data_IF_631128816940
#
_entry.id   IF_631128816940
#
_cell.length_a   1.000
_cell.length_b   1.000
_cell.length_c   1.000
_cell.angle_alpha   90.00
_cell.angle_beta   90.00
_cell.angle_gamma   90.00
#
_symmetry.space_group_name_H-M   'P 1'
#
loop_
_entity.id
_entity.type
_entity.pdbx_description
1 polymer ?
#
# COMPACT_ATOMS: atom_id res chain seq x y z
N UNK A 1 14.98 0.29 -1.23
CA UNK A 1 14.72 -0.32 -0.05
C UNK A 1 14.08 -1.14 0.29
N UNK A 2 14.06 -2.72 0.03
CA UNK A 2 12.91 -3.63 0.03
C UNK A 2 12.79 -4.49 -1.31
N UNK A 3 13.03 -5.66 -0.94
CA UNK A 3 12.70 -6.77 -2.21
C UNK A 3 11.23 -7.62 -2.24
N UNK A 4 10.22 -6.81 -1.43
CA UNK A 4 9.37 -7.55 -2.09
C UNK A 4 8.65 -7.27 -3.36
N UNK A 5 7.19 -7.86 -3.52
CA UNK A 5 6.38 -7.88 -5.28
C UNK A 5 7.21 -6.62 -5.51
N UNK A 6 6.50 -5.73 -4.51
CA UNK A 6 6.21 -3.97 -5.08
C UNK A 6 7.76 -3.60 -4.92
N UNK A 7 8.43 -3.46 -4.03
CA UNK A 7 9.96 -3.49 -4.29
C UNK A 7 10.70 -3.21 -5.48
N UNK A 8 10.34 -4.96 -5.73
CA UNK A 8 11.15 -5.37 -7.06
C UNK A 8 10.75 -4.44 -8.55
N UNK A 9 8.79 -4.50 -8.38
CA UNK A 9 8.48 -4.23 -9.36
C UNK A 9 8.84 -2.66 -9.77
N UNK A 10 9.32 -1.72 -8.71
CA UNK A 10 9.59 -0.62 -8.53
C UNK A 10 10.72 -0.62 -9.01
N UNK A 11 12.05 -0.96 -8.72
CA UNK A 11 13.01 -1.31 -9.20
C UNK A 11 13.62 -1.31 -10.41
N UNK A 12 12.71 -2.35 -11.12
CA UNK A 12 11.75 -2.40 -12.48
C UNK A 12 12.18 -1.10 -13.19
N UNK A 13 10.70 -0.67 -12.93
CA UNK A 13 10.43 0.72 -13.59
C UNK A 13 11.35 1.98 -13.51
N UNK A 14 11.94 1.73 -12.42
CA UNK A 14 12.98 2.95 -12.21
C UNK A 14 14.18 2.55 -13.23
N UNK A 15 14.82 1.17 -13.46
CA UNK A 15 15.61 0.72 -14.17
C UNK A 15 15.54 0.84 -15.82
N UNK A 16 14.10 0.57 -16.00
CA UNK A 16 13.37 0.49 -17.27
C UNK A 16 13.18 2.28 -17.75
N UNK A 17 13.26 3.48 -16.90
CA UNK A 17 13.04 4.28 -17.13
C UNK A 17 14.92 5.25 -17.20
N UNK A 18 15.49 4.40 -17.45
CA UNK A 18 17.41 4.56 -17.20
C UNK A 18 18.17 4.57 -16.64
N UNK A 19 17.63 4.73 -15.34
CA UNK A 19 18.12 5.28 -13.97
C UNK A 19 19.28 3.90 -13.10
N UNK A 20 20.28 4.52 -12.82
CA UNK A 20 20.93 4.08 -11.92
C UNK A 20 20.40 3.66 -10.83
N UNK A 21 19.86 2.42 -10.49
CA UNK A 21 19.23 1.21 -9.73
C UNK A 21 20.08 0.35 -8.20
N UNK A 22 19.75 0.35 -7.22
CA UNK A 22 19.99 -0.78 -6.21
C UNK A 22 19.20 -1.27 -5.43
N UNK A 23 18.77 -2.29 -5.67
CA UNK A 23 17.60 -2.57 -4.79
C UNK A 23 18.49 -3.63 -3.44
N UNK A 24 17.66 -3.28 -2.42
CA UNK A 24 18.03 -3.64 -1.31
C UNK A 24 17.45 -4.74 -0.97
N UNK A 25 17.84 -6.14 -0.80
CA UNK A 25 17.41 -7.23 -0.11
C UNK A 25 17.89 -7.78 1.25
N UNK A 26 17.10 -7.52 1.85
CA UNK A 26 17.57 -8.05 3.42
C UNK A 26 18.30 -9.47 3.76
N UNK A 27 18.17 -10.47 3.34
CA UNK A 27 18.65 -11.96 3.03
C UNK A 27 20.03 -11.96 2.15
N UNK A 28 20.89 -12.30 2.67
CA UNK A 28 22.15 -12.20 1.54
C UNK A 28 21.63 -13.31 0.47
N UNK A 29 20.86 -14.30 0.95
CA UNK A 29 20.78 -15.68 -0.07
C UNK A 29 19.95 -15.01 -0.98
N UNK A 30 19.28 -14.51 -0.85
CA UNK A 30 18.02 -13.69 -1.47
C UNK A 30 18.51 -12.47 -2.53
N UNK A 31 19.72 -11.65 -2.29
CA UNK A 31 19.90 -10.99 -3.02
C UNK A 31 21.31 -11.58 -3.75
N UNK A 32 21.85 -12.94 -3.47
CA UNK A 32 22.96 -13.34 -4.10
C UNK A 32 21.74 -13.93 -5.77
N UNK A 33 20.49 -14.58 -5.19
CA UNK A 33 19.42 -15.55 -6.32
C UNK A 33 19.30 -14.80 -7.28
N UNK A 34 18.84 -12.93 -6.91
CA UNK A 34 18.73 -12.06 -7.58
C UNK A 34 19.84 -11.52 -8.77
N UNK A 35 20.88 -11.67 -8.24
CA UNK A 35 22.31 -11.30 -8.63
C UNK A 35 22.25 -12.08 -10.04
N UNK A 36 22.39 -13.36 -9.51
CA UNK A 36 22.90 -14.40 -10.11
C UNK A 36 22.05 -14.51 -11.50
N UNK A 37 20.57 -14.19 -10.97
CA UNK A 37 19.47 -15.20 -11.87
C UNK A 37 18.82 -14.15 -12.63
N UNK A 38 18.90 -12.88 -11.91
CA UNK A 38 18.28 -11.41 -12.56
C UNK A 38 16.78 -12.11 -12.16
N UNK A 39 16.35 -12.58 -11.13
CA UNK A 39 15.09 -12.99 -10.48
C UNK A 39 14.83 -12.92 -9.56
N UNK A 40 13.72 -12.32 -9.16
CA UNK A 40 13.24 -12.51 -7.83
C UNK A 40 12.46 -13.54 -7.19
N UNK A 41 12.43 -14.96 -7.43
CA UNK A 41 11.57 -16.43 -7.49
C UNK A 41 10.57 -16.00 -6.16
N UNK A 42 10.79 -15.97 -5.09
CA UNK A 42 10.14 -15.74 -4.43
C UNK A 42 8.90 -14.83 -3.89
N UNK A 43 8.92 -13.20 -4.61
CA UNK A 43 7.98 -12.48 -4.60
C UNK A 43 7.42 -12.56 -5.97
N UNK A 44 8.43 -12.54 -7.23
CA UNK A 44 7.92 -12.17 -8.39
C UNK A 44 8.25 -13.18 -9.73
N UNK A 45 8.20 -14.00 -9.84
CA UNK A 45 8.86 -15.37 -10.09
C UNK A 45 8.06 -15.40 -11.83
N UNK A 46 8.87 -15.47 -12.59
CA UNK A 46 8.84 -14.94 -13.87
C UNK A 46 8.53 -13.97 -14.92
N UNK A 47 9.60 -12.82 -13.64
CA UNK A 47 10.15 -11.71 -14.31
C UNK A 47 11.35 -11.69 -14.33
N UNK A 48 11.93 -11.53 -15.61
CA UNK A 48 13.37 -11.00 -15.74
C UNK A 48 13.41 -9.20 -14.99
N UNK A 49 14.21 -9.28 -14.90
CA UNK A 49 14.89 -7.84 -14.06
C UNK A 49 16.36 -7.47 -14.90
N UNK A 50 16.09 -6.29 -15.20
CA UNK A 50 17.04 -5.23 -15.98
C UNK A 50 18.80 -6.32 -15.23
N UNK A 51 19.30 -6.18 -16.34
CA UNK A 51 20.54 -6.80 -16.44
C UNK A 51 21.67 -5.22 -15.53
N UNK A 52 21.17 -3.89 -15.67
CA UNK A 52 21.67 -2.83 -15.32
C UNK A 52 21.57 -2.65 -13.76
N UNK A 53 20.27 -3.97 -13.05
CA UNK A 53 19.59 -3.62 -12.00
C UNK A 53 20.62 -4.12 -10.68
N UNK A 54 21.85 -3.04 -10.22
CA UNK A 54 22.23 -3.93 -9.21
C UNK A 54 21.32 -4.41 -7.99
N UNK A 55 22.04 -5.38 -7.18
CA UNK A 55 21.52 -6.03 -6.00
C UNK A 55 22.22 -6.21 -4.81
N UNK A 56 21.98 -5.59 -3.73
CA UNK A 56 23.31 -6.18 -2.15
C UNK A 56 22.44 -6.56 -0.99
N UNK A 57 22.95 -7.22 -0.43
CA UNK A 57 22.01 -7.14 1.48
C UNK A 57 22.80 -6.02 2.22
N UNK A 58 23.80 -5.11 1.83
CA UNK A 58 24.06 -4.11 2.55
C UNK A 58 23.11 -2.87 2.45
N UNK A 59 22.46 -2.17 3.22
CA UNK A 59 22.08 -1.36 3.56
C UNK A 59 22.78 -0.24 3.43
N UNK A 60 23.49 0.10 3.82
CA UNK A 60 24.66 0.76 3.33
C UNK A 60 25.28 0.86 1.76
N UNK A 61 25.78 0.34 1.60
CA UNK A 61 26.06 -0.13 -0.39
C UNK A 61 24.69 0.48 -0.94
N UNK A 62 23.43 0.18 -0.46
CA UNK A 62 22.59 0.34 -1.18
C UNK A 62 21.77 2.19 -1.13
N UNK A 63 22.14 2.61 -0.20
CA UNK A 63 22.21 4.23 0.34
C UNK A 63 23.16 5.29 0.08
N UNK A 64 24.28 4.40 -0.12
CA UNK A 64 25.78 5.35 -0.58
C UNK A 64 25.12 6.25 -2.12
N UNK A 65 25.00 7.43 -2.09
CA UNK A 65 24.96 8.25 -3.05
C UNK A 65 23.84 8.50 -3.29
N UNK A 66 22.40 8.13 -2.70
CA UNK A 66 20.95 7.85 -3.04
C UNK A 66 20.43 9.39 -3.70
N UNK A 67 20.06 9.67 -4.80
CA UNK A 67 18.97 10.92 -4.92
C UNK A 67 17.82 10.61 -4.19
N UNK A 68 17.57 9.24 -4.79
CA UNK A 68 16.04 8.81 -4.40
C UNK A 68 16.04 7.66 -3.41
N UNK A 69 15.31 7.57 -2.40
CA UNK A 69 14.95 6.38 -1.45
C UNK A 69 14.05 5.54 -1.50
N UNK A 70 13.95 5.23 -2.04
CA UNK A 70 12.42 3.94 -2.20
C UNK A 70 12.30 3.10 -1.27
N UNK A 71 11.50 3.58 -0.06
CA UNK A 71 11.01 2.96 0.82
C UNK A 71 9.90 1.65 0.82
N UNK A 72 10.35 0.35 0.08
CA UNK A 72 9.67 -0.41 0.02
C UNK A 72 9.25 -1.57 1.17
N UNK A 73 8.63 -1.20 2.23
CA UNK A 73 8.70 -2.11 3.47
C UNK A 73 7.49 -1.98 3.99
N UNK A 74 6.56 -3.31 4.49
CA UNK A 74 5.67 -2.95 5.20
C UNK A 74 5.15 -2.35 6.52
N UNK A 75 4.41 -1.86 6.42
CA UNK A 75 4.05 -0.55 7.18
C UNK A 75 4.20 -0.93 8.68
N UNK A 76 4.20 -1.67 9.36
CA UNK A 76 4.69 -2.11 10.87
C UNK A 76 6.04 -2.84 11.02
N UNK A 77 6.88 -2.69 9.89
CA UNK A 77 8.32 -3.20 10.29
C UNK A 77 9.10 -1.85 9.40
N UNK A 78 8.31 -0.38 9.06
CA UNK A 78 9.50 0.95 8.52
C UNK A 78 9.91 1.00 9.26
N UNK A 79 9.33 1.69 10.75
CA UNK A 79 10.38 2.40 11.94
C UNK A 79 11.80 1.62 12.26
N UNK A 80 11.43 0.61 12.70
CA UNK A 80 12.33 -0.43 13.06
C UNK A 80 13.67 -0.60 11.88
N UNK A 81 13.33 -0.05 10.64
CA UNK A 81 14.38 -0.22 9.34
C UNK A 81 14.64 1.15 9.47
N UNK A 82 13.98 2.14 9.46
CA UNK A 82 14.62 3.25 9.44
C UNK A 82 15.16 4.26 10.46
N UNK A 83 14.98 3.52 11.78
CA UNK A 83 16.42 3.51 13.16
C UNK A 83 17.63 2.58 12.76
N UNK A 84 18.00 2.19 12.10
CA UNK A 84 18.59 1.23 11.60
C UNK A 84 19.60 2.30 10.38
N UNK A 85 18.55 2.74 9.41
CA UNK A 85 19.50 3.57 8.36
C UNK A 85 19.58 5.29 8.44
N UNK A 86 19.10 5.53 9.88
CA UNK A 86 18.69 7.41 9.52
C UNK A 86 20.42 7.92 9.47
N UNK A 87 21.30 7.16 9.83
CA UNK A 87 22.35 8.23 9.79
C UNK A 87 23.40 8.14 8.39
N UNK A 88 22.68 6.89 7.80
CA UNK A 88 22.98 6.55 6.30
C UNK A 88 22.68 6.87 5.34
N UNK A 89 20.96 7.22 5.92
CA UNK A 89 20.33 8.09 4.67
C UNK A 89 21.04 9.29 4.24
N UNK A 90 21.02 9.50 2.65
CA UNK A 90 21.43 10.98 2.41
C UNK A 90 21.34 12.02 2.48
N UNK A 91 21.57 13.33 3.11
CA UNK A 91 20.78 14.25 4.05
C UNK A 91 20.20 15.13 3.11
N UNK A 92 20.03 15.09 1.39
CA UNK A 92 19.28 15.68 0.82
C UNK A 92 18.47 14.62 -0.08
N UNK A 93 18.43 13.36 0.06
CA UNK A 93 17.77 12.42 -0.76
C UNK A 93 16.05 12.49 -0.38
N UNK A 94 15.44 12.25 -1.33
CA UNK A 94 13.91 12.23 -1.56
C UNK A 94 13.55 10.94 -1.38
N UNK A 95 13.06 10.78 -0.08
CA UNK A 95 12.20 9.66 0.79
C UNK A 95 10.75 9.43 -0.01
N UNK A 96 10.91 8.49 -0.32
CA UNK A 96 9.43 7.61 -1.33
C UNK A 96 9.49 6.91 -0.67
N UNK A 97 7.67 6.94 0.13
CA UNK A 97 7.05 5.88 0.97
C UNK A 97 6.33 5.11 -0.34
N UNK A 98 6.32 3.81 -0.41
CA UNK A 98 5.74 3.07 -1.05
C UNK A 98 4.52 2.05 -0.13
N UNK A 99 4.46 2.42 1.30
CA UNK A 99 3.75 1.71 2.44
C UNK A 99 2.14 1.86 2.32
N UNK A 100 1.08 1.33 2.79
CA UNK A 100 -0.57 1.59 2.64
C UNK A 100 -0.89 0.92 3.35
N UNK A 101 -0.72 1.80 4.61
CA UNK A 101 -0.87 1.28 6.40
C UNK A 101 -0.81 2.21 7.01
N UNK A 102 -1.20 2.23 8.05
CA UNK A 102 -1.24 3.04 9.29
C UNK A 102 -0.60 2.37 10.42
N UNK A 103 0.36 3.30 11.07
CA UNK A 103 1.38 2.33 12.21
C UNK A 103 0.26 2.17 13.77
N UNK A 104 0.78 0.78 13.81
CA UNK A 104 -0.14 0.08 15.32
C UNK A 104 0.72 0.99 16.01
N UNK A 105 -0.57 1.22 17.03
CA UNK A 105 -0.06 2.07 18.78
C UNK A 105 -0.09 3.77 18.15
N UNK A 106 0.76 4.04 17.34
CA UNK A 106 1.18 5.62 17.24
C UNK A 106 -0.23 6.30 16.58
N UNK A 107 -0.84 5.68 15.59
CA UNK A 107 -1.44 6.05 14.41
C UNK A 107 -1.29 6.64 13.46
N UNK A 108 0.00 6.99 13.15
CA UNK A 108 0.56 7.64 12.27
C UNK A 108 0.87 7.38 11.05
N UNK A 109 0.57 7.65 9.97
CA UNK A 109 0.82 7.70 8.53
C UNK A 109 2.40 7.68 8.30
N UNK A 110 2.50 6.75 7.55
CA UNK A 110 4.28 6.62 6.66
C UNK A 110 4.91 7.76 6.76
N UNK A 111 4.07 8.47 6.12
CA UNK A 111 5.06 9.87 5.80
C UNK A 111 5.48 10.53 7.00
N UNK A 112 4.86 10.52 8.19
CA UNK A 112 4.55 11.05 10.12
C UNK A 112 6.03 9.92 10.17
N UNK A 113 5.67 8.72 10.05
CA UNK A 113 6.68 8.04 10.95
C UNK A 113 8.11 8.75 10.04
N UNK A 114 8.31 8.13 9.03
CA UNK A 114 9.13 8.98 8.36
C UNK A 114 9.99 10.48 8.50
N UNK A 115 9.48 11.11 8.71
CA UNK A 115 9.53 12.40 9.55
C UNK A 115 10.13 12.08 10.76
N UNK A 116 9.48 11.71 11.59
CA UNK A 116 9.99 11.48 12.84
C UNK A 116 10.84 10.65 13.30
N UNK A 117 11.24 9.48 12.58
CA UNK A 117 12.41 8.54 12.96
C UNK A 117 13.47 9.33 11.90
N UNK A 118 13.69 9.86 10.92
CA UNK A 118 14.87 10.42 9.88
C UNK A 118 15.05 11.92 10.55
N UNK A 119 14.04 12.37 11.02
CA UNK A 119 14.08 13.93 10.99
C UNK A 119 14.22 14.78 10.23
N UNK A 120 13.74 13.99 8.77
CA UNK A 120 13.83 14.66 7.44
C UNK A 120 12.87 15.52 7.38
N UNK A 121 12.84 17.01 6.79
CA UNK A 121 11.63 17.99 6.41
C UNK A 121 10.93 17.21 5.47
N UNK A 122 9.33 17.39 5.85
CA UNK A 122 8.14 16.97 5.72
C UNK A 122 8.46 17.05 3.52
N UNK A 123 8.64 18.27 3.23
CA UNK A 123 9.51 18.47 2.05
C UNK A 123 9.87 17.64 1.40
N UNK A 124 10.98 16.53 1.75
CA UNK A 124 11.53 15.72 1.27
C UNK A 124 11.06 14.40 1.31
N UNK A 125 9.52 14.01 1.65
CA UNK A 125 8.60 12.86 2.15
C UNK A 125 7.88 12.60 1.10
N UNK A 126 8.04 12.11 -0.18
CA UNK A 126 7.03 11.82 -1.18
C UNK A 126 6.13 10.72 -0.90
N UNK A 127 4.77 10.15 -1.36
CA UNK A 127 4.21 8.84 -1.24
C UNK A 127 3.91 9.13 -2.72
N UNK A 128 4.00 7.35 -3.27
CA UNK A 128 3.51 7.09 -4.21
C UNK A 128 2.57 6.26 -4.10
N UNK A 129 1.38 6.34 -4.41
CA UNK A 129 0.08 5.47 -4.50
C UNK A 129 -0.60 5.44 -5.82
N UNK A 130 -1.36 4.55 -6.05
CA UNK A 130 -2.46 4.61 -7.05
C UNK A 130 -3.14 2.86 -7.62
N UNK A 131 -3.56 2.95 -8.59
CA UNK A 131 -3.82 1.43 -8.70
C UNK A 131 -2.81 0.55 -9.34
N UNK A 132 -2.01 0.03 -8.37
CA UNK A 132 -0.55 -0.81 -8.54
C UNK A 132 -0.31 -2.23 -8.39
N UNK A 133 -0.90 -2.61 -9.02
CA UNK A 133 -0.69 -4.48 -8.77
C UNK A 133 0.98 -4.29 -9.07
N UNK A 134 1.33 -5.25 -8.46
CA UNK A 134 2.73 -5.50 -9.00
C UNK A 134 3.26 -6.48 -9.75
N UNK A 135 2.76 -7.55 -10.33
CA UNK A 135 2.33 -8.51 -11.48
C UNK A 135 2.07 -8.07 -12.72
N UNK A 136 1.19 -6.93 -13.00
CA UNK A 136 0.80 -6.85 -14.01
C UNK A 136 1.65 -5.52 -14.41
N UNK A 137 2.48 -5.11 -13.43
CA UNK A 137 3.33 -3.42 -13.88
C UNK A 137 4.43 -4.15 -13.97
N UNK A 138 5.30 -5.43 -13.60
CA UNK A 138 6.11 -6.00 -13.89
C UNK A 138 6.15 -6.75 -15.01
N UNK A 139 5.06 -7.06 -15.90
CA UNK A 139 5.09 -7.92 -16.93
C UNK A 139 4.85 -6.56 -18.05
N UNK A 140 5.08 -5.27 -17.47
CA UNK A 140 5.25 -4.35 -18.60
C UNK A 140 3.59 -3.48 -19.18
N UNK A 141 2.75 -3.82 -18.17
CA UNK A 141 1.26 -3.95 -18.43
C UNK A 141 0.68 -1.90 -18.29
N UNK A 142 0.25 -1.47 -18.94
CA UNK A 142 -0.20 0.31 -18.75
C UNK A 142 -0.71 0.41 -17.14
N UNK A 143 0.30 1.30 -16.49
CA UNK A 143 -0.51 1.30 -15.57
C UNK A 143 -0.27 2.90 -15.00
N UNK A 144 -0.94 3.53 -14.36
CA UNK A 144 -0.92 5.06 -14.02
C UNK A 144 -0.97 5.07 -12.50
N UNK A 145 -0.22 6.12 -12.01
CA UNK A 145 -0.01 5.80 -10.51
C UNK A 145 0.44 7.62 -9.86
N UNK A 146 0.41 7.94 -8.83
CA UNK A 146 0.68 9.37 -8.23
C UNK A 146 1.43 9.36 -7.29
N UNK A 147 2.20 10.39 -7.30
CA UNK A 147 3.38 11.01 -6.34
C UNK A 147 3.08 11.72 -5.78
N UNK A 148 2.76 11.92 -4.67
CA UNK A 148 2.20 13.31 -3.61
C UNK A 148 3.58 13.67 -2.58
N UNK A 149 3.95 15.09 -2.49
CA UNK A 149 4.75 15.64 -1.86
C UNK A 149 4.67 16.73 -1.88
N UNK A 150 4.53 17.41 -0.36
CA UNK A 150 4.26 19.29 0.17
C UNK A 150 5.55 19.73 -1.06
N UNK A 151 6.46 19.14 -1.43
CA UNK A 151 7.17 20.03 -2.28
C UNK A 151 7.75 19.58 -4.35
N UNK A 152 6.44 19.95 -4.77
CA UNK A 152 6.04 19.65 -6.14
C UNK A 152 7.59 19.68 -6.97
N UNK A 153 8.91 19.89 -6.25
CA UNK A 153 9.89 20.08 -7.66
C UNK A 153 10.41 18.44 -7.28
N UNK A 154 10.40 18.27 -6.12
CA UNK A 154 10.68 16.78 -5.34
C UNK A 154 9.43 15.49 -6.28
N UNK A 155 8.43 16.27 -6.26
CA UNK A 155 7.50 15.12 -6.85
C UNK A 155 7.97 15.34 -8.36
N UNK A 156 8.09 16.06 -9.05
CA UNK A 156 8.62 16.24 -10.42
C UNK A 156 9.98 15.29 -10.80
N UNK A 157 10.51 15.59 -9.85
CA UNK A 157 11.87 14.73 -10.15
C UNK A 157 11.21 13.24 -10.16
N UNK A 158 10.91 12.58 -9.02
CA UNK A 158 10.27 11.26 -8.83
C UNK A 158 9.14 11.23 -9.84
N UNK A 159 8.51 11.29 -10.40
CA UNK A 159 7.61 11.93 -11.81
C UNK A 159 8.82 11.33 -13.02
N UNK A 160 9.73 12.25 -13.04
CA UNK A 160 10.79 11.70 -14.23
C UNK A 160 12.12 10.68 -14.16
N UNK A 161 12.00 10.51 -13.17
CA UNK A 161 12.74 8.89 -12.35
C UNK A 161 12.01 8.01 -12.85
N UNK A 162 10.85 7.72 -12.70
CA UNK A 162 9.71 6.72 -12.55
C UNK A 162 9.25 6.68 -13.61
N UNK A 163 9.41 7.60 -14.66
CA UNK A 163 8.53 7.26 -15.56
C UNK A 163 8.83 6.47 -17.31
N UNK A 164 8.26 5.63 -17.08
CA UNK A 164 8.43 4.34 -17.97
C UNK A 164 7.91 4.05 -18.80
N UNK A 165 7.85 3.50 -20.32
CA UNK A 165 6.39 3.36 -21.33
C UNK A 165 5.90 3.16 -20.97
N UNK A 166 5.40 1.74 -19.94
CA UNK A 166 4.33 1.43 -19.57
C UNK A 166 3.52 1.39 -18.26
N UNK A 167 4.75 3.00 -17.58
CA UNK A 167 4.15 3.39 -16.63
C UNK A 167 3.85 4.77 -16.09
N UNK A 168 2.82 5.43 -15.79
CA UNK A 168 2.42 7.14 -16.15
C UNK A 168 2.29 7.50 -14.69
N UNK A 169 3.58 8.18 -14.08
CA UNK A 169 3.21 9.03 -13.03
C UNK A 169 2.52 10.33 -13.09
N UNK A 170 1.25 10.85 -12.10
CA UNK A 170 0.88 12.25 -12.27
C UNK A 170 1.17 12.53 -10.81
N UNK A 171 1.32 13.39 -10.58
CA UNK A 171 1.51 14.48 -9.59
C UNK A 171 0.90 15.37 -8.47
N UNK A 172 0.90 15.45 -7.39
CA UNK A 172 -0.29 16.19 -6.31
C UNK A 172 0.74 16.55 -5.33
N UNK A 173 -0.13 17.64 -4.10
CA UNK A 173 0.76 18.00 -3.11
C UNK A 173 -0.26 17.05 -1.85
N UNK A 174 -0.96 17.02 -2.34
CA UNK A 174 -2.01 16.15 -1.15
C UNK A 174 -1.14 14.80 -0.64
N UNK A 175 -0.14 14.65 0.06
CA UNK A 175 0.15 13.30 1.15
C UNK A 175 -0.87 13.01 2.18
N UNK A 176 -1.66 14.02 2.27
CA UNK A 176 -2.31 12.73 3.44
C UNK A 176 -3.53 12.46 2.90
N UNK A 177 -4.51 12.91 1.75
CA UNK A 177 -5.55 11.89 1.16
C UNK A 177 -4.91 10.77 0.04
N UNK A 178 -3.64 11.03 -0.22
CA UNK A 178 -2.27 9.57 -1.23
C UNK A 178 -2.35 8.79 0.03
N UNK A 179 -2.00 9.06 1.21
CA UNK A 179 -1.92 7.75 1.93
C UNK A 179 -3.21 7.05 2.74
N UNK A 180 -4.17 8.04 3.15
CA UNK A 180 -5.17 7.58 3.52
C UNK A 180 -6.64 6.90 2.44
N UNK A 181 -5.75 6.99 1.30
CA UNK A 181 -6.41 6.07 0.06
C UNK A 181 -6.07 5.02 0.02
N UNK A 182 -4.82 4.93 0.16
CA UNK A 182 -3.81 4.05 0.04
C UNK A 182 -4.12 2.81 0.96
N UNK A 183 -4.09 3.48 2.48
CA UNK A 183 -4.14 2.81 3.65
C UNK A 183 -5.61 2.11 3.77
N UNK A 184 -7.04 2.86 3.92
CA UNK A 184 -7.84 2.56 4.09
C UNK A 184 -8.43 1.45 2.70
N UNK A 185 -8.21 1.19 1.63
CA UNK A 185 -8.69 0.50 0.39
C UNK A 185 -8.38 -0.88 0.68
N UNK A 186 -7.28 -1.40 1.13
CA UNK A 186 -7.20 -2.35 2.09
C UNK A 186 -7.88 -3.35 2.80
N UNK A 187 -9.11 -2.62 3.43
CA UNK A 187 -9.84 -2.48 4.65
C UNK A 187 -11.35 -2.97 3.38
N UNK A 188 -11.48 -1.90 2.84
CA UNK A 188 -12.91 -2.26 2.08
C UNK A 188 -12.40 -3.64 1.04
N UNK A 189 -11.44 -3.59 0.45
CA UNK A 189 -10.81 -5.04 -0.39
C UNK A 189 -10.94 -6.14 0.34
N UNK A 190 -10.59 -6.08 1.49
CA UNK A 190 -11.55 -7.44 2.54
C UNK A 190 -12.87 -7.26 2.93
N UNK A 191 -13.87 -6.39 2.69
CA UNK A 191 -14.99 -6.32 2.59
C UNK A 191 -15.51 -6.82 1.56
N UNK A 192 -14.86 -6.31 0.20
CA UNK A 192 -15.71 -7.16 -0.98
C UNK A 192 -14.76 -8.77 -1.37
N UNK A 193 -13.80 -9.28 -1.09
CA UNK A 193 -13.58 -10.44 -1.07
C UNK A 193 -14.81 -11.35 0.57
N UNK A 194 -15.10 -10.67 1.39
CA UNK A 194 -15.46 -11.73 2.16
C UNK A 194 -17.31 -11.79 1.45
N UNK A 195 -17.65 -10.43 0.91
CA UNK A 195 -18.89 -10.50 0.19
C UNK A 195 -19.01 -11.40 -0.96
N UNK A 196 -17.64 -11.88 -1.73
CA UNK A 196 -17.69 -12.64 -2.82
C UNK A 196 -17.47 -14.11 -2.19
N UNK A 197 -16.66 -14.30 -1.08
CA UNK A 197 -16.45 -15.33 -0.51
C UNK A 197 -17.99 -16.11 -0.19
N UNK A 198 -18.72 -14.93 0.52
CA UNK A 198 -20.00 -15.37 1.08
C UNK A 198 -20.85 -15.97 -0.44
N UNK A 199 -20.68 -15.41 -1.51
CA UNK A 199 -21.60 -15.34 -2.70
C UNK A 199 -22.50 -14.51 -3.04
N UNK A 200 -22.48 -13.09 -2.60
CA UNK A 200 -23.10 -12.24 -3.11
C UNK A 200 -22.60 -11.38 -4.33
N UNK A 201 -23.74 -11.02 -5.01
CA UNK A 201 -23.31 -10.37 -6.49
C UNK A 201 -22.65 -9.00 -6.63
N UNK A 202 -22.51 -8.41 -7.54
CA UNK A 202 -21.72 -7.75 -8.23
C UNK A 202 -22.78 -6.58 -7.93
N UNK A 203 -23.76 -6.18 -7.82
CA UNK A 203 -24.54 -4.73 -6.99
C UNK A 203 -24.30 -4.66 -5.18
N UNK A 204 -23.72 -5.70 -4.72
CA UNK A 204 -22.87 -6.04 -3.18
C UNK A 204 -21.57 -5.32 -3.08
N UNK A 205 -21.03 -5.46 -3.91
CA UNK A 205 -19.41 -5.04 -4.71
C UNK A 205 -19.47 -3.90 -4.58
N UNK A 206 -20.45 -3.46 -5.92
CA UNK A 206 -20.26 -1.95 -6.29
C UNK A 206 -20.67 -0.97 -4.81
N UNK A 207 -21.30 -1.65 -4.31
CA UNK A 207 -22.33 -0.69 -3.76
C UNK A 207 -21.10 -0.68 -1.68
N UNK A 208 -20.33 -1.76 -1.79
CA UNK A 208 -19.10 -2.00 -0.68
C UNK A 208 -18.05 -1.00 -1.21
N UNK A 209 -17.89 -0.73 -2.33
CA UNK A 209 -16.46 -0.03 -3.14
C UNK A 209 -17.21 1.78 -2.78
N UNK A 210 -18.32 2.20 -3.22
CA UNK A 210 -18.85 3.48 -3.54
C UNK A 210 -19.34 3.97 -2.10
N UNK A 211 -19.49 3.18 -0.88
CA UNK A 211 -19.91 3.25 0.31
C UNK A 211 -18.77 3.51 1.25
N UNK A 212 -17.29 2.64 1.15
CA UNK A 212 -16.05 2.25 1.49
C UNK A 212 -15.43 3.88 1.03
N UNK A 213 -15.73 4.02 -0.36
CA UNK A 213 -14.76 5.27 -0.38
C UNK A 213 -15.08 6.98 -0.31
N UNK A 214 -16.58 6.64 0.43
CA UNK A 214 -17.32 8.24 1.33
C UNK A 214 -16.81 7.74 2.64
N UNK A 215 -16.33 6.64 3.28
CA UNK A 215 -15.95 6.22 4.58
C UNK A 215 -14.51 6.70 4.51
N UNK A 216 -13.31 6.55 3.53
CA UNK A 216 -12.12 6.82 2.94
C UNK A 216 -12.57 8.45 2.84
N UNK A 217 -13.41 9.14 2.49
CA UNK A 217 -12.92 10.54 2.28
C UNK A 217 -13.42 11.27 3.20
N UNK A 218 -14.57 10.34 4.36
CA UNK A 218 -14.55 11.19 5.61
C UNK A 218 -13.21 11.03 6.76
N UNK A 219 -12.83 10.41 6.45
CA UNK A 219 -11.52 10.32 7.53
C UNK A 219 -10.38 11.03 7.05
N UNK A 220 -10.76 11.17 5.83
CA UNK A 220 -9.40 11.45 4.96
C UNK A 220 -9.63 13.37 4.88
N UNK A 221 -10.74 13.98 5.05
CA UNK A 221 -11.52 15.32 5.35
C UNK A 221 -10.97 15.87 6.42
N UNK A 222 -11.26 14.94 7.35
CA UNK A 222 -11.08 15.06 9.61
C UNK A 222 -9.44 14.99 9.71
N UNK A 223 -8.74 14.75 8.46
CA UNK A 223 -7.41 14.47 8.39
C UNK A 223 -6.97 15.77 7.85
N UNK A 224 -7.64 16.43 7.32
CA UNK A 224 -7.10 17.91 6.56
C UNK A 224 -6.58 17.17 4.98
N UNK A 225 -6.96 16.45 4.13
CA UNK A 225 -6.99 15.70 3.10
C UNK A 225 -7.77 16.48 1.92
N UNK A 226 -7.42 16.72 0.74
CA UNK A 226 -8.13 17.18 -0.41
C UNK A 226 -8.96 16.29 -0.80
N UNK A 227 -10.51 16.25 -0.54
CA UNK A 227 -11.65 15.69 -1.51
C UNK A 227 -11.42 15.29 -2.61
N UNK A 228 -10.61 16.24 -3.47
CA UNK A 228 -10.47 15.95 -5.33
C UNK A 228 -9.48 14.45 -5.03
N UNK A 229 -8.64 14.39 -3.95
CA UNK A 229 -7.62 13.03 -4.10
C UNK A 229 -8.18 11.93 -4.09
N UNK A 230 -9.25 11.77 -3.49
CA UNK A 230 -10.27 10.66 -3.54
C UNK A 230 -10.95 10.20 -4.78
N UNK A 231 -11.11 10.92 -5.60
CA UNK A 231 -11.63 11.20 -7.18
C UNK A 231 -10.84 10.56 -7.79
N UNK A 232 -9.51 10.57 -7.69
CA UNK A 232 -8.56 10.29 -8.64
C UNK A 232 -7.68 9.10 -8.39
N UNK A 233 -6.43 8.90 -8.50
CA UNK A 233 -5.90 7.49 -8.82
C UNK A 233 -5.80 6.67 -7.12
N UNK A 234 -5.26 7.89 -6.51
CA UNK A 234 -4.81 7.16 -5.18
C UNK A 234 -5.96 6.92 -4.25
N UNK A 235 -7.36 7.64 -4.55
CA UNK A 235 -8.30 6.99 -4.12
C UNK A 235 -9.32 5.88 -4.57
N UNK A 236 -10.41 6.34 -5.61
CA UNK A 236 -11.23 5.59 -6.59
C UNK A 236 -9.92 4.39 -7.36
N UNK A 237 -9.19 5.02 -8.30
CA UNK A 237 -8.67 4.09 -8.90
C UNK A 237 -8.07 3.10 -8.34
N UNK A 238 -7.15 3.03 -7.29
CA UNK A 238 -6.63 1.96 -6.44
C UNK A 238 -7.84 1.77 -5.82
N UNK A 239 -8.51 1.67 -5.07
CA UNK A 239 -9.58 1.17 -4.05
C UNK A 239 -10.89 0.42 -5.35
N UNK A 240 -10.68 0.38 -6.70
CA UNK A 240 -11.44 -0.39 -7.67
C UNK A 240 -10.67 -1.50 -8.06
N UNK A 241 -9.26 -1.28 -8.39
CA UNK A 241 -8.19 -2.43 -8.51
C UNK A 241 -7.73 -3.26 -7.92
N UNK A 242 -8.21 -2.79 -6.23
CA UNK A 242 -8.09 -3.71 -4.84
C UNK A 242 -9.32 -4.49 -5.13
N UNK A 243 -10.08 -3.63 -5.00
CA UNK A 243 -11.33 -4.86 -4.80
C UNK A 243 -11.74 -5.29 -5.74
N UNK A 244 -11.68 -5.64 -6.99
CA UNK A 244 -11.70 -6.23 -7.97
C UNK A 244 -10.65 -7.06 -9.18
N UNK A 245 -10.06 -7.39 -8.71
CA UNK A 245 -8.44 -8.26 -8.59
C UNK A 245 -8.13 -9.28 -7.95
N UNK A 246 -8.31 -10.53 -8.88
CA UNK A 246 -8.18 -11.42 -7.50
C UNK A 246 -6.29 -11.52 -7.59
N UNK A 247 -5.42 -10.85 -8.09
CA UNK A 247 -4.04 -10.53 -7.84
C UNK A 247 -3.95 -9.63 -6.74
N UNK A 248 -5.16 -8.87 -5.94
CA UNK A 248 -5.59 -8.30 -4.77
C UNK A 248 -5.01 -9.30 -3.37
N UNK A 249 -4.47 -9.68 -2.91
CA UNK A 249 -4.04 -10.47 -1.25
C UNK A 249 -5.17 -9.65 -0.79
N UNK A 250 -5.39 -8.61 -0.42
CA UNK A 250 -6.71 -8.45 0.56
C UNK A 250 -7.97 -8.64 0.11
N UNK A 251 -8.47 -8.86 -1.16
CA UNK A 251 -9.79 -9.66 -1.89
C UNK A 251 -9.91 -10.92 -1.25
N UNK A 252 -8.78 -11.78 -2.13
CA UNK A 252 -8.42 -12.95 -2.05
C UNK A 252 -8.01 -13.85 -0.56
N UNK A 253 -7.65 -12.62 0.43
CA UNK A 253 -7.79 -13.18 1.94
C UNK A 253 -9.25 -12.95 2.50
N UNK A 254 -10.37 -11.92 2.40
CA UNK A 254 -11.41 -11.70 2.17
C UNK A 254 -12.54 -12.72 1.99
N UNK A 255 -12.31 -12.81 0.93
CA UNK A 255 -12.81 -14.53 0.05
C UNK A 255 -13.04 -15.39 0.60
N UNK A 256 -11.84 -15.61 1.12
CA UNK A 256 -11.56 -17.31 2.36
C UNK A 256 -12.49 -16.63 3.62
N UNK A 257 -12.45 -15.83 4.17
CA UNK A 257 -13.22 -15.85 5.16
C UNK A 257 -14.50 -15.57 4.97
N UNK A 258 -15.15 -14.82 3.95
CA UNK A 258 -16.78 -15.23 3.19
C UNK A 258 -16.76 -16.83 2.83
N UNK A 259 -15.77 -17.44 2.70
CA UNK A 259 -16.01 -19.22 3.14
C UNK A 259 -16.74 -19.72 3.83
N UNK A 260 -16.45 -18.63 5.39
CA UNK A 260 -16.37 -19.33 6.28
C UNK A 260 -14.76 -20.12 7.28
N UNK A 261 -13.74 -19.91 6.51
CA UNK A 261 -12.25 -20.08 7.01
C UNK A 261 -12.03 -19.42 7.95
N UNK A 262 -10.67 -20.36 9.27
CA UNK A 262 -10.56 -19.25 9.60
C UNK A 262 -9.57 -18.33 10.01
N UNK A 263 -9.40 -17.37 9.93
CA UNK A 263 -8.18 -16.08 9.69
C UNK A 263 -6.39 -17.35 9.75
N UNK A 264 -6.19 -17.97 10.41
CA UNK A 264 -5.36 -18.92 10.46
C UNK A 264 -5.33 -19.75 9.12
N UNK A 265 -6.43 -20.38 8.76
CA UNK A 265 -6.21 -20.93 7.33
C UNK A 265 -6.16 -19.62 6.37
N UNK A 266 -6.93 -18.84 6.37
CA UNK A 266 -6.64 -17.74 5.38
C UNK A 266 -5.03 -17.17 5.12
N UNK A 267 -4.34 -17.29 6.66
CA UNK A 267 -3.26 -17.45 6.52
C UNK A 267 -2.33 -18.12 5.59
N UNK A 268 -2.47 -19.09 6.18
CA UNK A 268 -1.86 -20.21 5.71
C UNK A 268 -2.16 -20.13 4.24
N UNK A 269 -3.18 -20.07 3.46
CA UNK A 269 -3.20 -20.15 1.80
C UNK A 269 -2.54 -19.25 1.25
N UNK A 270 -2.61 -18.17 2.03
CA UNK A 270 -1.50 -16.74 1.60
C UNK A 270 0.27 -17.19 1.87
N UNK A 271 0.66 -18.03 1.58
CA UNK A 271 1.62 -18.56 1.96
C UNK A 271 2.34 -17.72 3.55
N UNK A 272 1.63 -17.68 4.15
CA UNK A 272 1.88 -17.50 5.52
C UNK A 272 1.86 -16.00 6.10
N UNK A 273 1.32 -15.52 5.05
CA UNK A 273 1.77 -13.50 4.87
C UNK A 273 0.43 -13.13 5.52
N UNK A 274 0.22 -12.51 6.84
CA UNK A 274 -1.29 -11.76 7.04
C UNK A 274 -1.59 -10.79 5.86
N UNK A 275 -2.72 -10.78 5.38
CA UNK A 275 -3.02 -9.56 4.12
C UNK A 275 -2.68 -8.18 4.91
N UNK A 276 -2.27 -7.15 4.47
CA UNK A 276 -1.97 -6.26 5.01
C UNK A 276 -3.37 -5.44 5.76
N UNK A 277 -4.72 -5.64 4.85
CA UNK A 277 -5.62 -5.03 5.26
C UNK A 277 -6.62 -5.32 6.62
N UNK A 278 -5.47 -6.87 7.12
CA UNK A 278 -6.52 -7.13 8.51
C UNK A 278 -5.47 -6.79 9.51
N UNK A 279 -4.29 -5.98 9.39
CA UNK A 279 -3.39 -5.79 10.00
C UNK A 279 -4.20 -3.64 10.85
N UNK A 280 -4.26 -3.40 9.09
CA UNK A 280 -4.55 -2.17 9.30
C UNK A 280 -5.78 -2.02 9.53
N UNK A 281 -7.25 -2.49 9.55
CA UNK A 281 -7.98 -2.66 10.03
C UNK A 281 -7.92 -2.02 11.88
N UNK A 282 -7.17 -2.77 12.83
CA UNK A 282 -6.83 -2.19 13.94
C UNK A 282 -7.14 -0.64 14.02
N UNK A 283 -5.55 -0.57 13.21
CA UNK A 283 -5.41 0.62 13.19
C UNK A 283 -5.98 1.90 13.01
N UNK A 284 -6.88 1.54 11.40
CA UNK A 284 -8.01 2.98 10.77
C UNK A 284 -8.82 2.49 11.85
N UNK A 285 -9.56 1.53 12.03
CA UNK A 285 -10.75 1.25 13.46
C UNK A 285 -10.48 2.57 14.28
N UNK A 286 -8.94 2.00 15.44
CA UNK A 286 -8.71 3.19 16.07
C UNK A 286 -8.53 4.45 15.88
N UNK A 287 -8.17 5.20 15.07
CA UNK A 287 -7.95 6.41 14.51
C UNK A 287 -8.86 6.86 14.06
N UNK A 288 -10.00 6.34 13.44
CA UNK A 288 -11.97 6.68 13.25
C UNK A 288 -12.34 7.11 14.43
N UNK A 289 -12.37 5.75 15.62
CA UNK A 289 -12.49 5.94 16.91
C UNK A 289 -12.53 7.48 17.72
N UNK A 290 -10.91 7.52 17.71
CA UNK A 290 -10.13 8.41 18.15
C UNK A 290 -10.79 10.27 17.72
N UNK A 291 -11.21 9.88 16.28
CA UNK A 291 -11.42 11.41 15.87
C UNK A 291 -13.02 11.23 15.81
N UNK A 292 -13.54 10.51 16.20
CA UNK A 292 -14.95 10.28 16.08
C UNK A 292 -15.73 10.37 14.43
N UNK A 293 -15.06 9.45 13.59
CA UNK A 293 -15.60 9.30 12.24
C UNK A 293 -15.68 8.05 12.55
N UNK A 294 -17.12 8.33 11.63
CA UNK A 294 -18.14 7.01 11.65
C UNK A 294 -17.24 6.58 10.39
N UNK A 295 -16.86 5.33 10.23
CA UNK A 295 -16.70 4.03 9.50
C UNK A 295 -17.11 2.22 9.33
N UNK A 296 -18.13 2.60 9.22
CA UNK A 296 -19.22 1.37 9.61
C UNK A 296 -18.67 0.26 8.82
N UNK A 297 -18.00 -0.07 7.48
CA UNK A 297 -17.65 -1.19 6.71
C UNK A 297 -16.15 -1.83 7.31
N UNK A 298 -15.23 -0.41 7.66
CA UNK A 298 -14.23 -0.38 8.75
C UNK A 298 -14.45 -0.82 10.00
N UNK A 299 -15.52 -0.67 10.40
CA UNK A 299 -15.69 -1.37 12.19
C UNK A 299 -16.07 -2.90 11.83
N UNK A 300 -17.05 -2.79 10.93
CA UNK A 300 -17.30 -4.12 10.27
C UNK A 300 -16.09 -5.88 10.23
N UNK A 301 -15.18 -5.16 9.38
CA UNK A 301 -14.08 -5.61 8.93
C UNK A 301 -13.75 -5.83 9.94
N UNK A 302 -13.17 -4.63 10.83
CA UNK A 302 -12.79 -4.96 12.32
C UNK A 302 -12.94 -6.08 13.72
N UNK A 303 -14.05 -5.96 13.19
CA UNK A 303 -14.91 -7.06 14.03
C UNK A 303 -15.12 -8.07 13.63
N UNK A 304 -14.89 -8.81 12.59
CA UNK A 304 -14.54 -10.54 11.84
C UNK A 304 -12.97 -10.58 11.88
N UNK A 305 -11.86 -9.58 12.13
CA UNK A 305 -10.53 -9.87 12.09
C UNK A 305 -10.33 -10.08 13.59
N UNK A 306 -10.97 -9.42 14.55
CA UNK A 306 -10.19 -8.87 15.77
C UNK A 306 -11.22 -9.23 16.95
N UNK A 307 -12.23 -9.44 16.30
CA UNK A 307 -13.44 -9.56 17.91
C UNK A 307 -14.07 -10.83 17.75
N UNK A 308 -14.04 -12.20 16.63
CA UNK A 308 -14.84 -13.33 16.29
C UNK A 308 -16.11 -12.81 15.82
N UNK A 309 -16.33 -11.59 15.47
CA UNK A 309 -17.73 -11.38 14.66
C UNK A 309 -17.84 -12.38 13.44
N UNK A 310 -19.07 -12.89 13.38
CA UNK A 310 -18.97 -13.91 12.19
C UNK A 310 -19.40 -13.20 10.78
N UNK A 311 -19.24 -13.11 9.67
CA UNK A 311 -19.88 -12.82 8.29
C UNK A 311 -20.96 -12.65 8.52
N UNK A 312 -21.96 -13.24 8.68
CA UNK A 312 -23.53 -13.45 8.52
C UNK A 312 -23.85 -11.93 9.97
N UNK A 313 -23.16 -12.41 10.64
CA UNK A 313 -23.41 -10.98 11.79
C UNK A 313 -22.99 -9.31 11.19
N UNK A 314 -21.97 -9.14 10.53
CA UNK A 314 -21.40 -8.50 9.67
C UNK A 314 -22.67 -8.08 8.72
N UNK A 315 -22.87 -8.60 8.09
CA UNK A 315 -23.79 -8.61 6.93
C UNK A 315 -25.12 -7.94 7.15
N UNK A 316 -25.82 -8.70 8.24
CA UNK A 316 -26.72 -8.26 9.05
C UNK A 316 -26.31 -6.84 9.65
N UNK A 317 -25.74 -6.47 10.32
CA UNK A 317 -25.28 -5.21 11.34
C UNK A 317 -25.53 -4.16 10.08
N UNK A 318 -24.24 -4.41 8.58
CA UNK A 318 -24.67 -3.06 7.36
C UNK A 318 -25.75 -2.95 6.87
N UNK A 319 -26.49 -4.10 6.81
CA UNK A 319 -28.28 -3.96 5.70
C UNK A 319 -28.91 -3.08 6.87
N UNK A 320 -28.61 -3.43 8.30
CA UNK A 320 -29.88 -2.98 9.29
C UNK A 320 -29.57 -1.72 9.73
N UNK A 321 -28.84 -0.51 9.12
CA UNK A 321 -28.38 0.43 9.55
C UNK A 321 -29.44 1.47 8.95
N UNK A 322 -29.71 2.68 9.73
CA UNK A 322 -30.72 3.88 9.33
C UNK A 322 -30.38 4.30 8.08
N UNK A 323 -31.56 4.45 7.30
CA UNK A 323 -31.47 5.11 6.16
C UNK A 323 -31.24 6.39 6.32
N UNK A 324 -30.01 6.65 5.42
CA UNK A 324 -29.89 7.99 5.15
C UNK A 324 -30.15 8.74 3.85
N UNK A 325 -30.18 9.69 3.62
CA UNK A 325 -29.71 10.53 2.15
C UNK A 325 -28.52 10.43 1.86
N UNK A 326 -28.58 10.40 0.16
CA UNK A 326 -27.19 10.06 -0.16
C UNK A 326 -26.18 11.34 -0.26
#
# INVERSE_FOLDING_TARGET
MGAGSWGTTLAKVFSDAGNAVTLWARREELASTIRDSHENRDYLPGITLPESLQVTSSATEALEGAAIVVLAIPSQALRGNLAEWKETIPQDATLVSLAKGIEKGTHLRMSEVIAEVTEADPSRIAVLSGPNLAREIAEGQPAATVIACPDENRAKLVQAAVAAPYFRPYTNTDVVGTEIGGACKNVIALACGISHGYGLGENTNASLITRGLAEIARLGATLGADAKTFSGLAGMGDLVATCSSPLSRNRSFGERLGQGESLEKAREATNGQVAEGVISSQSIFDLATKLGVEMPITQAVYGVCHRDMKVTDMIVALMGRSKKAE
#
